data_IF_956429506285
#
_entry.id   IF_956429506285
#
_cell.length_a   1.000
_cell.length_b   1.000
_cell.length_c   1.000
_cell.angle_alpha   90.00
_cell.angle_beta   90.00
_cell.angle_gamma   90.00
#
_symmetry.space_group_name_H-M   'P 1'
#
loop_
_entity.id
_entity.type
_entity.pdbx_description
1 polymer ?
#
# COMPACT_ATOMS: atom_id res chain seq x y z
N UNK A 1 -14.66 -36.20 -36.49
CA UNK A 1 -14.84 -37.03 -35.08
C UNK A 1 -13.25 -37.12 -34.56
N UNK A 2 -13.19 -35.88 -33.36
CA UNK A 2 -12.23 -36.20 -32.22
C UNK A 2 -12.06 -34.49 -32.09
N UNK A 3 -12.59 -34.27 -30.88
CA UNK A 3 -13.20 -33.39 -29.61
C UNK A 3 -11.90 -33.94 -29.11
N UNK A 4 -11.41 -33.31 -27.69
CA UNK A 4 -11.08 -33.29 -26.21
C UNK A 4 -9.90 -33.59 -26.16
N UNK A 5 -9.01 -32.86 -25.56
CA UNK A 5 -8.79 -32.69 -24.05
C UNK A 5 -7.71 -31.25 -23.77
N UNK A 6 -8.24 -30.06 -23.41
CA UNK A 6 -7.49 -29.31 -23.08
C UNK A 6 -8.96 -28.12 -21.49
N UNK A 7 -8.68 -29.20 -20.71
CA UNK A 7 -9.09 -28.31 -19.59
C UNK A 7 -8.89 -29.53 -17.71
N UNK A 8 -7.64 -29.19 -17.70
CA UNK A 8 -7.50 -30.07 -16.04
C UNK A 8 -6.49 -29.08 -15.41
N UNK A 9 -5.64 -27.12 -16.18
CA UNK A 9 -4.63 -26.85 -15.74
C UNK A 9 -5.06 -25.16 -15.29
N UNK A 10 -6.38 -24.92 -14.97
CA UNK A 10 -6.95 -23.68 -14.75
C UNK A 10 -7.00 -23.28 -12.88
N UNK A 11 -7.31 -24.05 -12.33
CA UNK A 11 -7.22 -24.15 -10.76
C UNK A 11 -6.23 -24.24 -9.38
N UNK A 12 -5.39 -24.32 -10.41
CA UNK A 12 -3.88 -24.10 -9.42
C UNK A 12 -2.84 -22.90 -9.22
N UNK A 13 -2.96 -21.77 -10.51
CA UNK A 13 -2.69 -20.43 -10.49
C UNK A 13 -3.23 -19.42 -9.59
N UNK A 14 -4.56 -19.69 -9.06
CA UNK A 14 -5.09 -18.58 -8.24
C UNK A 14 -5.04 -18.58 -7.45
N UNK A 15 -4.06 -19.48 -6.56
CA UNK A 15 -3.65 -19.45 -5.70
C UNK A 15 -2.58 -18.96 -5.29
N UNK A 16 -1.45 -18.79 -6.33
CA UNK A 16 0.26 -18.52 -6.16
C UNK A 16 0.45 -17.07 -5.58
N UNK A 17 -0.26 -16.38 -6.77
CA UNK A 17 0.02 -14.89 -6.31
C UNK A 17 -0.67 -14.44 -5.26
N UNK A 18 -1.78 -15.15 -4.33
CA UNK A 18 -2.10 -14.85 -3.25
C UNK A 18 -1.23 -15.18 -1.92
N UNK A 19 -1.05 -16.07 -2.42
CA UNK A 19 0.02 -17.58 -1.23
C UNK A 19 1.58 -17.00 -1.59
N UNK A 20 1.91 -16.25 -2.51
CA UNK A 20 3.43 -16.19 -2.49
C UNK A 20 3.90 -14.62 -2.14
N UNK A 21 3.03 -14.14 -1.59
CA UNK A 21 3.67 -13.02 -0.25
C UNK A 21 2.98 -13.13 0.94
N UNK A 22 1.88 -14.51 0.73
CA UNK A 22 0.59 -14.85 2.16
C UNK A 22 0.99 -16.30 2.84
N UNK A 23 1.91 -16.90 2.10
CA UNK A 23 1.08 -18.43 2.79
C UNK A 23 2.87 -19.12 2.10
N UNK A 24 4.17 -19.03 2.29
CA UNK A 24 4.92 -19.82 2.57
C UNK A 24 5.06 -20.74 3.93
N UNK A 25 3.91 -21.58 3.92
CA UNK A 25 3.61 -22.33 5.49
C UNK A 25 3.05 -23.71 5.06
N UNK A 26 3.55 -24.75 4.60
CA UNK A 26 3.24 -25.86 5.04
C UNK A 26 2.24 -26.86 3.66
N UNK A 27 3.96 -27.37 3.19
CA UNK A 27 3.10 -28.57 2.58
C UNK A 27 2.61 -29.75 3.60
N UNK A 28 1.61 -30.47 3.74
CA UNK A 28 1.08 -31.90 4.06
C UNK A 28 0.16 -32.48 3.54
N UNK A 29 0.29 -33.21 2.03
CA UNK A 29 -0.41 -34.66 2.01
C UNK A 29 -2.15 -34.60 2.39
N UNK A 30 -2.96 -35.06 1.56
CA UNK A 30 -3.98 -35.72 1.13
C UNK A 30 -4.77 -36.25 -0.26
N UNK A 31 -4.20 -37.00 -0.76
CA UNK A 31 -4.86 -37.60 -2.14
C UNK A 31 -5.67 -38.37 -1.00
N UNK A 32 -7.15 -38.17 -1.06
CA UNK A 32 -8.38 -39.44 -1.07
C UNK A 32 -9.52 -39.42 -1.92
N UNK A 33 -9.29 -39.91 -2.86
CA UNK A 33 -10.46 -39.98 -3.62
C UNK A 33 -11.58 -41.18 -3.35
N UNK A 34 -13.14 -40.84 -3.88
CA UNK A 34 -14.34 -41.79 -4.08
C UNK A 34 -15.44 -41.14 -2.77
N UNK A 35 -16.33 -41.17 -3.15
CA UNK A 35 -17.28 -41.54 -4.50
C UNK A 35 -18.03 -41.35 -3.75
N UNK A 36 -19.49 -40.93 -5.12
CA UNK A 36 -20.99 -41.23 -4.44
C UNK A 36 -21.75 -42.78 -3.98
N UNK A 37 -22.65 -42.50 -3.01
CA UNK A 37 -23.72 -43.32 -3.41
C UNK A 37 -24.80 -43.78 -2.27
N UNK A 38 -25.62 -43.19 -1.89
CA UNK A 38 -26.98 -43.83 -0.82
C UNK A 38 -26.69 -44.82 -0.07
N UNK A 39 -27.59 -44.56 0.76
CA UNK A 39 -28.26 -45.55 1.40
C UNK A 39 -28.36 -45.34 3.31
N UNK A 40 -29.65 -44.99 3.46
CA UNK A 40 -30.48 -45.60 4.69
C UNK A 40 -30.03 -45.72 6.06
N UNK A 41 -30.33 -45.17 7.24
CA UNK A 41 -30.57 -46.24 8.66
C UNK A 41 -30.20 -45.99 9.74
N UNK A 42 -30.63 -45.68 10.47
CA UNK A 42 -30.33 -45.50 12.27
C UNK A 42 -29.14 -45.08 13.06
N UNK A 43 -29.05 -44.88 14.22
CA UNK A 43 -30.19 -45.08 15.05
C UNK A 43 -29.26 -43.86 16.24
N UNK A 44 -29.74 -43.66 17.71
CA UNK A 44 -29.96 -42.77 18.79
C UNK A 44 -28.44 -43.11 19.31
N UNK A 45 -28.17 -41.94 20.13
CA UNK A 45 -28.22 -41.92 21.45
C UNK A 45 -27.38 -40.77 22.24
N UNK A 46 -28.31 -40.47 23.17
CA UNK A 46 -28.48 -39.01 24.02
C UNK A 46 -27.18 -39.30 24.95
N UNK A 47 -26.85 -38.08 25.44
CA UNK A 47 -26.40 -37.20 26.82
C UNK A 47 -26.50 -36.13 26.89
N UNK A 48 -27.17 -34.99 27.74
CA UNK A 48 -27.41 -34.70 28.90
C UNK A 48 -26.26 -33.99 29.71
N UNK A 49 -26.52 -33.04 30.67
CA UNK A 49 -25.73 -32.10 31.76
C UNK A 49 -25.15 -30.87 31.02
N UNK A 50 -26.23 -29.91 31.51
CA UNK A 50 -25.55 -29.18 32.96
C UNK A 50 -24.58 -27.95 33.10
N UNK A 51 -24.82 -27.13 33.53
CA UNK A 51 -25.56 -26.30 33.97
C UNK A 51 -24.78 -24.35 33.87
N UNK A 52 -25.59 -23.74 34.32
CA UNK A 52 -25.81 -22.01 35.16
C UNK A 52 -24.41 -21.68 35.60
N UNK A 53 -24.18 -20.80 35.37
CA UNK A 53 -23.32 -19.33 35.96
C UNK A 53 -23.43 -17.97 36.01
N UNK A 54 -24.58 -17.09 36.50
CA UNK A 54 -24.59 -15.67 36.19
C UNK A 54 -23.82 -15.28 37.43
N UNK A 55 -23.36 -14.05 37.46
CA UNK A 55 -23.20 -13.17 38.35
C UNK A 55 -23.09 -11.77 37.78
N UNK A 56 -23.58 -10.73 39.13
CA UNK A 56 -24.49 -9.39 38.16
C UNK A 56 -23.08 -8.49 39.01
N UNK A 57 -23.44 -7.04 38.60
CA UNK A 57 -22.82 -5.81 39.17
C UNK A 57 -22.01 -5.27 39.59
N UNK A 58 -21.23 -4.21 39.42
CA UNK A 58 -20.68 -3.29 39.96
C UNK A 58 -20.55 -1.91 39.36
N UNK A 59 -21.35 -1.04 40.04
CA UNK A 59 -21.57 0.67 39.60
C UNK A 59 -20.61 1.38 40.65
N UNK A 60 -19.58 1.94 40.12
CA UNK A 60 -20.15 3.62 41.14
C UNK A 60 -19.24 4.74 39.83
N UNK A 61 -19.89 5.97 39.82
CA UNK A 61 -20.33 7.25 40.60
C UNK A 61 -19.30 8.05 40.27
N UNK A 62 -19.56 9.32 39.38
CA UNK A 62 -19.25 10.92 40.09
C UNK A 62 -18.07 11.50 40.73
N UNK A 63 -17.76 12.26 39.55
CA UNK A 63 -16.93 13.43 40.32
C UNK A 63 -16.64 14.97 39.56
N UNK A 64 -17.55 15.49 40.12
CA UNK A 64 -17.65 17.50 39.48
C UNK A 64 -17.14 18.01 40.11
N UNK A 65 -16.23 19.25 39.65
CA UNK A 65 -15.56 20.44 40.26
C UNK A 65 -14.82 20.83 39.11
N UNK A 66 -15.09 22.31 39.26
CA UNK A 66 -16.20 23.59 39.26
C UNK A 66 -14.81 24.87 39.10
N UNK A 67 -15.11 25.31 37.95
CA UNK A 67 -14.67 27.41 37.86
C UNK A 67 -14.10 27.55 38.21
N UNK A 68 -13.31 28.93 37.19
CA UNK A 68 -12.01 29.74 37.92
C UNK A 68 -12.40 31.04 36.56
N UNK A 69 -13.18 31.70 36.70
CA UNK A 69 -13.28 32.91 36.06
C UNK A 69 -12.13 33.61 36.23
N UNK A 70 -11.68 34.99 34.74
CA UNK A 70 -11.23 35.92 35.29
C UNK A 70 -11.65 36.78 33.97
N UNK A 71 -11.32 38.34 34.31
CA UNK A 71 -12.36 38.92 33.21
C UNK A 71 -10.61 40.59 33.12
N UNK A 72 -10.50 41.26 31.69
CA UNK A 72 -10.44 42.06 31.62
C UNK A 72 -10.20 42.83 30.44
N UNK A 73 -10.97 43.41 29.94
CA UNK A 73 -11.35 45.01 28.91
C UNK A 73 -9.74 45.39 28.48
N UNK A 74 -10.13 45.65 26.75
CA UNK A 74 -9.84 46.84 26.74
C UNK A 74 -9.94 47.29 25.33
N UNK A 75 -9.94 48.75 24.87
CA UNK A 75 -10.38 48.67 23.25
C UNK A 75 -9.08 49.44 22.95
N UNK A 76 -9.24 49.72 21.61
CA UNK A 76 -8.63 50.76 21.22
C UNK A 76 -8.55 50.71 19.38
N UNK A 77 -9.80 50.80 18.28
CA UNK A 77 -9.78 51.09 16.97
C UNK A 77 -8.53 52.09 16.72
N UNK A 78 -8.06 51.56 15.99
CA UNK A 78 -7.07 52.84 15.29
C UNK A 78 -6.96 52.68 13.72
N UNK A 79 -6.81 53.30 12.77
CA UNK A 79 -7.21 53.42 11.26
C UNK A 79 -6.19 54.03 10.74
N UNK A 80 -4.70 53.17 10.34
CA UNK A 80 -4.07 53.65 9.32
C UNK A 80 -4.12 52.61 8.00
N UNK A 81 -4.47 53.49 6.84
CA UNK A 81 -4.06 53.15 5.34
C UNK A 81 -2.86 53.44 5.40
N UNK A 82 -1.94 52.41 5.32
CA UNK A 82 -0.89 52.89 4.01
C UNK A 82 -0.11 51.55 2.97
N UNK A 83 0.12 51.88 1.93
CA UNK A 83 0.23 50.73 0.74
C UNK A 83 1.37 50.35 0.55
N UNK A 84 1.41 48.68 0.43
CA UNK A 84 2.42 48.38 -0.56
C UNK A 84 2.27 46.62 -0.23
N UNK A 85 2.00 45.60 -1.24
CA UNK A 85 2.51 45.59 -2.34
C UNK A 85 3.33 44.45 -2.13
N UNK A 86 2.85 43.51 -1.61
CA UNK A 86 3.38 42.22 -1.38
C UNK A 86 2.23 41.00 -1.35
N UNK A 87 1.83 40.25 -2.46
CA UNK A 87 0.87 38.92 -2.08
C UNK A 87 1.70 37.90 -1.45
N UNK A 88 2.77 38.02 -0.67
CA UNK A 88 2.97 36.64 -0.04
C UNK A 88 2.12 35.91 0.58
N UNK A 89 1.38 35.37 -0.36
CA UNK A 89 0.82 33.78 -0.70
C UNK A 89 2.00 32.77 -0.62
N UNK A 90 3.06 33.18 -0.30
CA UNK A 90 3.92 32.05 0.08
C UNK A 90 3.91 31.15 1.42
N UNK A 91 3.16 30.60 1.17
CA UNK A 91 3.04 29.37 2.40
C UNK A 91 4.38 28.79 1.72
N UNK A 92 5.10 27.89 3.37
CA UNK A 92 5.86 27.76 3.31
C UNK A 92 6.73 26.36 1.74
N UNK A 93 7.84 26.74 1.21
CA UNK A 93 8.22 26.22 0.18
C UNK A 93 7.88 25.23 0.34
N UNK A 94 8.00 24.07 -0.56
CA UNK A 94 7.61 22.68 -0.64
C UNK A 94 9.15 22.01 -0.09
N UNK A 95 9.14 21.25 0.94
CA UNK A 95 10.76 20.56 1.46
C UNK A 95 10.66 19.25 0.90
N UNK A 96 9.55 18.82 0.20
CA UNK A 96 9.75 17.35 -0.55
C UNK A 96 10.22 17.63 -2.08
N UNK A 97 10.96 16.57 -2.71
CA UNK A 97 11.18 16.43 -4.21
C UNK A 97 11.01 14.98 -4.39
N UNK A 98 10.37 15.19 -5.27
CA UNK A 98 10.09 13.92 -6.17
C UNK A 98 11.45 14.00 -7.50
N UNK A 99 12.38 12.58 -6.75
CA UNK A 99 13.28 11.92 -7.61
C UNK A 99 12.82 10.96 -8.22
N UNK A 100 13.85 10.99 -9.59
CA UNK A 100 13.13 10.04 -10.81
C UNK A 100 14.34 9.16 -11.11
N UNK A 101 14.10 7.98 -11.23
CA UNK A 101 15.62 7.16 -11.61
C UNK A 101 15.12 6.69 -12.75
N UNK A 102 15.30 7.11 -14.29
CA UNK A 102 15.34 6.26 -15.20
C UNK A 102 16.24 5.18 -15.90
N UNK A 103 15.50 3.91 -15.89
CA UNK A 103 16.44 2.50 -15.40
C UNK A 103 17.48 2.70 -17.06
N UNK A 104 16.95 2.65 -17.63
CA UNK A 104 17.52 2.78 -19.34
C UNK A 104 18.71 3.91 -19.16
N UNK A 105 18.81 4.75 -18.64
CA UNK A 105 19.83 5.92 -18.82
C UNK A 105 21.07 5.60 -17.53
N UNK A 106 20.31 4.97 -16.29
CA UNK A 106 20.95 4.71 -15.05
C UNK A 106 21.29 6.37 -14.59
N UNK A 107 20.18 6.95 -14.43
CA UNK A 107 20.49 8.51 -14.32
C UNK A 107 19.39 9.37 -13.13
N UNK A 108 19.88 9.65 -12.20
CA UNK A 108 18.76 10.54 -11.11
C UNK A 108 18.19 11.65 -11.45
N UNK A 109 17.12 12.17 -11.77
CA UNK A 109 16.35 13.88 -11.95
C UNK A 109 15.57 13.66 -10.63
N UNK A 110 15.99 15.47 -10.42
CA UNK A 110 15.20 16.18 -8.94
C UNK A 110 14.22 17.25 -9.54
N UNK A 111 12.85 17.51 -9.34
CA UNK A 111 12.28 18.55 -9.13
C UNK A 111 11.18 18.30 -7.98
N UNK A 112 11.07 19.65 -7.23
CA UNK A 112 10.25 20.17 -6.36
C UNK A 112 8.88 19.40 -6.25
N UNK A 113 8.81 18.81 -5.34
CA UNK A 113 7.44 17.85 -5.66
C UNK A 113 5.98 18.72 -6.03
N UNK A 114 6.18 19.87 -5.10
CA UNK A 114 4.90 21.18 -5.08
C UNK A 114 5.01 21.51 -6.84
N UNK A 115 6.11 20.96 -7.68
CA UNK A 115 6.05 21.85 -9.06
C UNK A 115 5.38 20.32 -10.06
N UNK A 116 5.33 19.10 -9.03
CA UNK A 116 4.41 18.21 -10.35
C UNK A 116 3.14 17.44 -9.76
N UNK A 117 3.13 17.56 -8.56
CA UNK A 117 1.97 17.46 -7.56
C UNK A 117 1.48 18.81 -7.44
N UNK A 118 0.75 19.78 -8.75
CA UNK A 118 0.36 20.78 -8.75
C UNK A 118 -1.47 20.92 -8.99
N UNK A 119 -2.56 21.62 -8.85
CA UNK A 119 -3.15 21.83 -9.41
C UNK A 119 -4.44 21.77 -8.26
N UNK A 120 -5.47 22.11 -8.40
CA UNK A 120 -7.32 21.59 -7.88
C UNK A 120 -6.86 19.97 -7.03
N UNK A 121 -7.51 19.71 -5.88
CA UNK A 121 -7.00 18.43 -5.07
C UNK A 121 -5.73 17.81 -5.02
N UNK A 122 -4.49 18.31 -5.90
CA UNK A 122 -3.12 17.65 -5.35
C UNK A 122 -3.08 17.34 -3.86
N UNK A 123 -2.49 16.79 -3.74
CA UNK A 123 -1.70 16.15 -2.24
C UNK A 123 -1.44 17.51 -1.74
N UNK A 124 -1.50 18.02 -0.59
CA UNK A 124 -1.26 19.45 -0.73
C UNK A 124 0.29 19.16 0.15
N UNK A 125 1.18 20.29 -0.25
CA UNK A 125 2.93 20.06 -0.13
C UNK A 125 2.78 19.71 2.05
N UNK A 126 2.20 20.46 3.07
CA UNK A 126 2.22 19.83 3.95
C UNK A 126 1.88 18.66 4.59
N UNK A 127 1.10 17.49 3.58
CA UNK A 127 1.07 16.50 3.84
C UNK A 127 1.94 15.30 3.76
N UNK A 128 2.67 14.79 4.17
CA UNK A 128 3.25 13.77 4.07
C UNK A 128 2.96 12.76 3.54
N UNK A 129 3.38 11.48 2.17
CA UNK A 129 2.94 10.82 1.68
C UNK A 129 3.37 9.18 2.82
N UNK A 130 1.90 9.01 2.94
CA UNK A 130 2.81 7.28 3.68
C UNK A 130 2.72 5.94 2.49
N UNK A 131 2.17 6.62 1.48
CA UNK A 131 2.57 5.37 0.32
C UNK A 131 1.98 6.06 -0.91
N UNK A 132 2.55 5.25 -2.21
CA UNK A 132 1.88 5.63 -3.08
C UNK A 132 1.93 4.59 -4.61
N UNK A 133 1.10 4.28 -5.38
CA UNK A 133 0.74 3.32 -6.10
C UNK A 133 0.34 4.08 -7.45
N UNK A 134 0.99 3.69 -8.32
CA UNK A 134 0.88 3.95 -9.71
C UNK A 134 -0.17 2.41 -10.60
N UNK A 135 -1.07 2.73 -11.34
CA UNK A 135 -1.29 1.76 -11.96
C UNK A 135 -1.45 1.88 -13.24
N UNK A 136 -0.68 1.50 -13.97
CA UNK A 136 -0.44 1.82 -15.29
C UNK A 136 -1.56 1.47 -16.26
N UNK A 137 -1.83 0.39 -16.13
CA UNK A 137 -3.34 -0.12 -17.11
C UNK A 137 -4.54 0.78 -17.24
N UNK A 138 -4.58 1.38 -16.09
CA UNK A 138 -6.03 2.97 -15.84
C UNK A 138 -5.11 4.55 -15.79
N UNK A 139 -3.57 4.21 -16.00
CA UNK A 139 -3.40 5.66 -15.81
C UNK A 139 -3.99 6.62 -14.71
N UNK A 140 -3.99 5.44 -13.32
CA UNK A 140 -3.86 6.03 -12.14
C UNK A 140 -2.82 6.09 -11.11
N UNK A 141 -2.91 7.34 -10.39
CA UNK A 141 -1.52 7.31 -9.13
C UNK A 141 -2.37 7.59 -7.84
N UNK A 142 -2.42 6.69 -7.29
CA UNK A 142 -2.78 6.89 -5.68
C UNK A 142 -1.86 7.56 -5.00
N UNK A 143 -1.93 8.26 -3.78
CA UNK A 143 -1.14 8.67 -3.19
C UNK A 143 -1.99 8.64 -1.61
N UNK A 144 -1.06 8.10 -0.71
CA UNK A 144 -1.98 7.79 0.67
C UNK A 144 -1.33 9.00 1.58
N UNK A 145 -2.20 9.42 1.81
CA UNK A 145 -1.27 10.81 2.72
C UNK A 145 -1.72 10.35 4.21
N UNK A 146 -0.72 10.76 5.01
CA UNK A 146 -0.35 10.67 5.95
C UNK A 146 -1.76 11.48 7.02
N UNK A 147 -2.01 12.54 6.31
CA UNK A 147 -3.34 12.94 6.96
C UNK A 147 -5.07 11.95 6.91
N UNK A 148 -4.87 10.84 6.26
CA UNK A 148 -5.66 10.11 6.16
C UNK A 148 -6.51 10.31 5.28
N UNK A 149 -6.05 10.93 4.04
CA UNK A 149 -6.73 11.35 2.90
C UNK A 149 -6.07 10.24 1.84
N UNK A 150 -6.93 9.64 0.98
CA UNK A 150 -6.90 9.57 -0.48
C UNK A 150 -6.70 10.59 -1.36
N UNK A 151 -5.60 10.56 -2.32
CA UNK A 151 -5.22 11.62 -3.33
C UNK A 151 -5.48 10.83 -4.70
N UNK A 152 -6.15 10.84 -5.77
CA UNK A 152 -5.87 10.33 -6.74
C UNK A 152 -5.90 11.05 -7.76
N UNK A 153 -4.55 10.50 -8.88
CA UNK A 153 -4.74 11.63 -10.28
C UNK A 153 -5.21 9.92 -11.20
N UNK A 154 -6.20 10.92 -11.86
CA UNK A 154 -6.60 9.95 -12.98
C UNK A 154 -6.90 10.63 -14.61
N UNK A 155 -5.85 9.87 -15.37
CA UNK A 155 -5.68 10.39 -16.51
C UNK A 155 -4.87 11.91 -16.76
N UNK A 156 -3.59 11.88 -15.63
CA UNK A 156 -3.17 13.00 -15.29
C UNK A 156 -4.02 14.11 -14.53
N UNK A 157 -5.03 14.02 -14.37
CA UNK A 157 -6.13 15.07 -13.46
C UNK A 157 -6.23 14.79 -11.92
N UNK A 158 -6.07 15.51 -10.95
CA UNK A 158 -6.45 15.31 -9.65
C UNK A 158 -7.94 15.09 -9.56
N UNK A 159 -8.63 14.43 -8.88
CA UNK A 159 -9.48 13.99 -8.32
C UNK A 159 -9.72 14.42 -6.78
N UNK A 160 -11.44 14.96 -6.70
CA UNK A 160 -10.93 15.57 -5.30
C UNK A 160 -11.08 14.55 -4.14
N UNK A 161 -10.34 15.18 -3.11
CA UNK A 161 -9.41 14.07 -2.28
C UNK A 161 -11.09 13.39 -1.05
N UNK A 162 -10.42 11.94 -1.20
CA UNK A 162 -12.05 11.43 -0.31
C UNK A 162 -10.87 10.94 1.01
N UNK A 163 -11.71 10.84 1.96
CA UNK A 163 -11.15 10.23 3.21
C UNK A 163 -10.71 8.34 2.81
N UNK A 164 -9.65 8.10 3.12
CA UNK A 164 -9.01 7.29 3.29
C UNK A 164 -9.74 5.92 3.31
N UNK A 165 -10.73 5.88 4.44
CA UNK A 165 -11.90 4.72 5.35
C UNK A 165 -12.79 4.44 4.27
N UNK A 166 -12.73 5.59 3.48
CA UNK A 166 -13.95 5.28 2.35
C UNK A 166 -14.14 4.35 1.73
N UNK A 167 -12.88 3.75 0.78
CA UNK A 167 -12.41 2.70 -0.15
C UNK A 167 -11.86 1.93 0.82
N UNK A 168 -10.47 2.37 1.60
CA UNK A 168 -9.47 1.34 2.38
C UNK A 168 -10.06 0.95 3.76
N UNK A 169 -11.36 1.22 4.00
CA UNK A 169 -11.89 1.03 5.35
C UNK A 169 -10.77 0.69 6.82
N UNK A 170 -10.62 -0.59 6.30
CA UNK A 170 -9.20 -1.95 6.88
C UNK A 170 -8.06 -0.70 7.10
N UNK A 171 -7.41 -0.34 6.51
CA UNK A 171 -6.01 0.56 6.42
C UNK A 171 -6.04 1.91 7.12
N UNK A 172 -7.28 2.17 7.07
CA UNK A 172 -7.43 4.06 7.59
C UNK A 172 -7.45 3.62 9.06
N UNK A 173 -7.16 2.38 9.91
CA UNK A 173 -7.06 2.98 11.51
C UNK A 173 -5.71 1.91 11.59
N UNK A 174 -4.68 1.83 10.36
CA UNK A 174 -3.46 1.14 10.55
C UNK A 174 -2.35 1.81 10.15
N UNK A 175 -1.07 2.10 10.42
CA UNK A 175 0.01 2.51 9.95
C UNK A 175 0.30 1.87 8.83
N UNK A 176 0.42 2.87 7.38
CA UNK A 176 1.08 2.34 6.24
C UNK A 176 2.23 2.84 5.90
N UNK A 177 3.36 1.73 5.76
CA UNK A 177 5.05 1.67 5.63
C UNK A 177 4.88 2.20 4.61
N UNK A 178 4.22 1.26 3.58
CA UNK A 178 4.34 1.06 1.96
C UNK A 178 3.46 0.45 1.22
N UNK A 179 3.58 0.62 -0.17
CA UNK A 179 2.20 0.02 -1.02
C UNK A 179 3.14 -0.24 -2.18
N UNK A 180 2.56 -1.38 -2.60
CA UNK A 180 2.69 -1.48 -4.10
C UNK A 180 1.45 -2.31 -5.08
N UNK A 181 1.53 -2.27 -6.36
CA UNK A 181 0.06 -2.94 -6.65
C UNK A 181 0.77 -4.70 -7.71
N UNK A 182 0.05 -5.76 -7.78
CA UNK A 182 -0.19 -6.58 -8.86
C UNK A 182 -0.95 -6.59 -9.61
N UNK A 183 -1.05 -6.64 -11.02
CA UNK A 183 -1.64 -6.03 -11.45
C UNK A 183 -2.39 -7.47 -12.32
N UNK A 184 -4.08 -6.70 -12.86
CA UNK A 184 -4.66 -8.35 -13.09
C UNK A 184 -4.00 -9.18 -13.64
N UNK A 185 -4.63 -10.39 -13.01
CA UNK A 185 -3.73 -11.50 -13.48
C UNK A 185 -4.57 -13.15 -13.88
N UNK A 186 -5.10 -13.51 -14.96
CA UNK A 186 -5.39 -14.30 -15.83
C UNK A 186 -7.03 -13.89 -16.56
N UNK A 187 -6.94 -12.52 -16.10
CA UNK A 187 -8.10 -11.89 -17.18
C UNK A 187 -9.22 -11.40 -15.90
N UNK A 188 -8.49 -11.31 -14.50
CA UNK A 188 -8.96 -10.42 -13.69
C UNK A 188 -9.35 -8.83 -13.90
N UNK A 189 -10.67 -8.38 -13.51
CA UNK A 189 -11.09 -6.82 -14.05
C UNK A 189 -10.17 -6.18 -12.76
N UNK A 190 -9.80 -6.35 -11.78
CA UNK A 190 -8.90 -5.94 -10.68
C UNK A 190 -7.42 -6.04 -10.63
N UNK A 191 -6.73 -5.06 -10.07
CA UNK A 191 -5.53 -5.34 -9.83
C UNK A 191 -5.78 -5.53 -7.89
N UNK A 192 -4.58 -6.36 -7.43
CA UNK A 192 -4.51 -6.58 -6.20
C UNK A 192 -3.57 -4.89 -5.55
N UNK A 193 -3.76 -4.31 -4.67
CA UNK A 193 -3.08 -3.82 -3.80
C UNK A 193 -2.80 -3.84 -2.65
N UNK A 194 -1.46 -3.77 -2.35
CA UNK A 194 -1.00 -4.68 -0.94
C UNK A 194 -0.23 -3.49 0.19
N UNK A 195 -0.81 -3.28 0.92
CA UNK A 195 -0.79 -2.27 1.87
C UNK A 195 0.59 -2.81 3.14
N UNK A 196 1.45 -2.53 3.23
CA UNK A 196 2.48 -3.17 4.53
C UNK A 196 2.20 -2.48 5.60
N UNK A 197 1.59 -2.78 6.12
CA UNK A 197 1.12 -2.19 7.74
C UNK A 197 1.56 -3.53 9.08
N UNK A 198 3.06 -3.13 9.33
CA UNK A 198 3.44 -3.98 9.68
C UNK A 198 3.43 -4.35 11.27
N UNK A 199 3.21 -5.43 11.82
CA UNK A 199 3.52 -6.84 11.39
C UNK A 199 2.74 -7.69 10.51
N UNK A 200 1.63 -6.96 9.36
CA UNK A 200 0.87 -7.63 8.31
C UNK A 200 0.76 -6.66 7.63
N UNK A 201 0.13 -7.90 6.30
CA UNK A 201 -0.20 -6.70 5.05
C UNK A 201 -1.84 -7.20 4.74
N UNK A 202 -2.12 -6.14 4.71
CA UNK A 202 -3.77 -5.56 4.19
C UNK A 202 -4.05 -6.06 2.35
N UNK A 203 -4.40 -6.86 2.04
CA UNK A 203 -4.75 -6.72 0.71
C UNK A 203 -5.76 -6.62 0.07
N UNK A 204 -6.11 -5.51 -0.78
CA UNK A 204 -7.71 -5.06 -1.60
C UNK A 204 -7.41 -5.34 -3.21
N UNK A 205 -8.76 -5.78 -3.54
CA UNK A 205 -8.72 -5.58 -5.02
C UNK A 205 -9.52 -3.90 -5.70
N UNK A 206 -8.87 -3.54 -6.39
CA UNK A 206 -8.55 -2.51 -6.83
C UNK A 206 -9.58 -2.36 -7.94
N UNK A 207 -10.50 -1.80 -8.70
CA UNK A 207 -11.03 -1.84 -10.16
C UNK A 207 -10.75 -0.28 -10.38
N UNK A 208 -10.71 -0.05 -11.97
CA UNK A 208 -10.63 0.74 -12.90
C UNK A 208 -11.45 1.93 -12.45
N UNK A 209 -12.63 1.64 -12.00
CA UNK A 209 -13.87 3.05 -11.67
C UNK A 209 -12.97 3.48 -10.44
N UNK A 210 -12.44 2.60 -9.70
CA UNK A 210 -11.89 3.16 -8.82
C UNK A 210 -12.55 2.80 -6.83
N UNK A 211 -13.07 1.90 -7.21
CA UNK A 211 -13.62 0.93 -6.29
C UNK A 211 -12.61 0.22 -5.92
N UNK A 212 -12.69 -0.14 -4.40
CA UNK A 212 -11.92 -1.03 -4.05
C UNK A 212 -12.60 -1.83 -3.02
N UNK A 213 -11.89 -3.48 -3.08
CA UNK A 213 -12.75 -4.05 -2.16
C UNK A 213 -11.73 -4.71 -1.44
N UNK A 214 -11.65 -5.21 -0.01
CA UNK A 214 -11.29 -5.25 1.01
C UNK A 214 -10.98 -6.87 0.70
N UNK A 215 -9.90 -7.73 0.22
CA UNK A 215 -9.72 -8.87 0.16
C UNK A 215 -9.49 -9.44 1.74
N UNK A 216 -8.20 -9.32 2.24
CA UNK A 216 -7.56 -10.07 3.31
C UNK A 216 -6.74 -9.31 4.01
N UNK A 217 -6.34 -9.96 5.44
CA UNK A 217 -5.06 -9.47 5.82
C UNK A 217 -4.39 -10.88 6.48
N UNK A 218 -3.18 -10.57 6.23
CA UNK A 218 -2.25 -11.95 5.88
C UNK A 218 -1.10 -11.20 6.82
N UNK A 219 -0.44 -12.19 7.86
CA UNK A 219 0.40 -12.34 8.80
C UNK A 219 1.83 -12.05 7.82
N UNK A 220 2.65 -10.68 7.82
CA UNK A 220 4.12 -10.82 6.94
C UNK A 220 5.17 -11.88 7.32
N UNK A 221 5.58 -12.65 6.96
CA UNK A 221 6.40 -14.07 7.16
C UNK A 221 7.63 -13.49 6.23
N UNK A 222 9.14 -13.44 6.84
CA UNK A 222 10.23 -13.80 6.21
C UNK A 222 10.38 -14.63 4.66
N UNK A 223 10.69 -14.36 3.67
CA UNK A 223 10.55 -15.16 2.59
C UNK A 223 12.19 -15.76 2.71
N UNK A 224 12.12 -17.40 2.15
CA UNK A 224 13.42 -17.85 2.25
C UNK A 224 14.52 -17.31 0.82
N UNK A 225 15.60 -17.21 1.21
CA UNK A 225 16.46 -16.40 0.08
C UNK A 225 15.91 -14.75 -0.20
N UNK A 226 14.91 -13.73 0.58
CA UNK A 226 14.32 -12.59 0.19
C UNK A 226 14.33 -12.71 1.58
N UNK A 227 13.79 -10.81 1.44
CA UNK A 227 13.79 -10.08 2.96
C UNK A 227 13.40 -10.47 4.04
N UNK A 228 14.03 -10.50 5.37
CA UNK A 228 13.39 -10.31 6.54
C UNK A 228 12.26 -9.45 6.81
N UNK A 229 11.20 -9.45 6.10
CA UNK A 229 10.02 -8.68 6.11
C UNK A 229 9.24 -9.14 6.95
N UNK A 230 9.05 -9.82 7.59
CA UNK A 230 8.18 -10.47 9.44
C UNK A 230 9.33 -9.46 10.32
N UNK A 231 10.44 -9.36 9.97
CA UNK A 231 11.32 -8.50 11.02
C UNK A 231 11.41 -7.37 10.95
N UNK A 232 11.14 -6.82 10.10
CA UNK A 232 11.81 -5.22 9.57
C UNK A 232 10.67 -4.59 8.68
N UNK A 233 10.24 -3.88 9.24
CA UNK A 233 9.30 -3.47 8.50
C UNK A 233 9.90 -2.28 7.13
N UNK A 234 9.12 -2.80 5.43
CA UNK A 234 9.56 -1.83 4.40
C UNK A 234 9.06 -0.34 5.16
N UNK A 235 10.02 0.78 3.92
CA UNK A 235 9.73 1.97 4.03
C UNK A 235 8.92 2.43 3.06
N UNK A 236 9.40 1.83 1.89
CA UNK A 236 8.75 2.84 0.74
C UNK A 236 9.02 1.73 -0.34
N UNK A 237 8.03 1.33 -1.25
CA UNK A 237 8.50 -0.20 -2.49
C UNK A 237 7.60 0.33 -3.95
N UNK A 238 8.45 0.37 -4.39
CA UNK A 238 8.50 0.85 -6.25
C UNK A 238 8.01 -0.46 -6.94
N UNK A 239 7.12 -0.50 -8.01
CA UNK A 239 7.36 -1.73 -8.72
C UNK A 239 6.56 -1.39 -10.32
N UNK A 240 7.49 -1.93 -11.19
CA UNK A 240 6.62 -2.15 -12.29
C UNK A 240 5.78 -3.20 -12.87
N UNK A 241 4.53 -3.33 -13.77
CA UNK A 241 3.76 -4.16 -14.04
C UNK A 241 3.60 -4.19 -15.22
N UNK A 242 3.65 -5.10 -15.94
CA UNK A 242 2.71 -4.81 -17.45
C UNK A 242 2.14 -6.50 -17.52
N UNK A 243 0.69 -6.75 -17.28
CA UNK A 243 -0.26 -7.76 -17.54
C UNK A 243 -0.18 -8.48 -18.76
N UNK A 244 0.44 -7.56 -20.04
CA UNK A 244 0.83 -8.29 -21.01
C UNK A 244 2.24 -9.71 -21.13
N UNK A 245 2.65 -9.00 -20.10
CA UNK A 245 3.58 -10.00 -20.28
C UNK A 245 3.91 -11.17 -19.05
N UNK A 246 2.60 -10.86 -18.55
CA UNK A 246 2.11 -12.37 -17.58
C UNK A 246 2.93 -13.45 -17.98
N UNK A 247 3.79 -14.47 -17.20
CA UNK A 247 4.66 -15.43 -17.57
C UNK A 247 5.97 -15.39 -17.55
N UNK A 248 6.09 -14.17 -17.66
CA UNK A 248 8.18 -13.38 -18.72
C UNK A 248 8.54 -13.40 -17.05
N UNK A 249 9.74 -13.16 -16.39
CA UNK A 249 9.83 -12.51 -15.34
C UNK A 249 9.83 -10.98 -15.12
N UNK A 250 9.72 -10.36 -16.04
CA UNK A 250 9.35 -9.06 -16.68
C UNK A 250 8.06 -8.41 -16.02
N UNK A 251 6.92 -9.57 -16.19
CA UNK A 251 6.04 -9.41 -16.04
C UNK A 251 5.86 -7.98 -14.92
N UNK A 252 6.09 -8.58 -13.77
CA UNK A 252 6.07 -7.70 -12.83
C UNK A 252 7.69 -7.38 -11.98
N UNK A 253 7.97 -6.51 -11.31
CA UNK A 253 9.16 -6.20 -10.62
C UNK A 253 8.84 -5.21 -10.01
N UNK A 254 9.60 -5.37 -8.24
CA UNK A 254 9.60 -4.89 -7.03
C UNK A 254 10.67 -4.79 -6.75
N UNK A 255 11.23 -3.14 -6.21
CA UNK A 255 12.04 -2.41 -5.50
C UNK A 255 11.96 -2.02 -3.74
N UNK A 256 12.12 -2.65 -3.22
CA UNK A 256 11.80 -2.26 -2.03
C UNK A 256 13.09 -2.06 -1.01
N UNK A 257 12.48 -0.80 0.17
CA UNK A 257 13.75 -1.11 1.18
C UNK A 257 13.16 -1.07 2.27
N UNK A 258 13.78 -1.72 3.30
CA UNK A 258 13.56 -2.40 4.80
C UNK A 258 14.41 -1.22 5.61
N UNK A 259 13.62 -1.16 7.02
CA UNK A 259 14.62 -0.77 7.92
C UNK A 259 15.62 -0.89 8.17
N UNK A 260 16.11 -2.10 8.68
CA UNK A 260 17.45 -2.82 8.56
C UNK A 260 18.53 -2.24 7.57
N UNK A 261 18.09 -1.12 6.57
CA UNK A 261 19.26 -0.60 5.85
C UNK A 261 19.50 -1.30 4.29
N UNK A 262 18.76 -2.17 3.97
CA UNK A 262 18.57 -3.48 2.52
C UNK A 262 17.84 -2.73 1.62
N UNK A 263 18.22 -2.91 0.94
CA UNK A 263 17.39 -2.61 -0.45
C UNK A 263 17.43 -4.07 -1.59
N UNK A 264 16.02 -4.01 -1.65
CA UNK A 264 15.53 -5.67 -2.32
C UNK A 264 15.06 -5.50 -3.38
N UNK A 265 15.05 -6.19 -4.85
CA UNK A 265 15.01 -6.37 -5.95
C UNK A 265 14.21 -7.52 -6.08
N UNK A 266 13.14 -7.81 -6.88
CA UNK A 266 12.48 -9.06 -7.27
C UNK A 266 12.02 -8.52 -8.33
N UNK A 267 11.73 -10.59 -9.25
CA UNK A 267 11.11 -10.42 -10.18
C UNK A 267 9.81 -10.81 -10.50
N UNK A 268 9.17 -11.33 -11.81
CA UNK A 268 8.58 -12.01 -11.55
C UNK A 268 7.90 -13.33 -11.47
N UNK A 269 9.22 -13.76 -11.44
CA UNK A 269 9.16 -15.00 -10.75
C UNK A 269 9.50 -14.95 -9.27
N UNK A 270 10.01 -13.76 -8.51
CA UNK A 270 9.55 -13.54 -7.13
C UNK A 270 11.15 -14.26 -6.80
N UNK A 271 12.35 -13.98 -7.57
CA UNK A 271 13.59 -14.71 -7.31
C UNK A 271 14.25 -12.88 -7.00
N UNK A 272 14.73 -12.97 -5.82
CA UNK A 272 15.66 -11.78 -4.32
C UNK A 272 16.17 -11.69 -5.06
N UNK A 273 16.86 -10.28 -4.99
CA UNK A 273 18.51 -10.07 -4.74
C UNK A 273 18.50 -8.69 -3.95
N UNK A 274 19.42 -9.18 -3.32
CA UNK A 274 19.62 -7.98 -1.75
C UNK A 274 20.89 -7.29 -2.02
N UNK A 275 20.72 -6.28 -1.63
CA UNK A 275 22.22 -4.90 -1.56
C UNK A 275 21.94 -4.25 -0.12
N UNK A 276 22.58 -3.83 0.93
CA UNK A 276 22.76 -2.23 1.65
C UNK A 276 22.79 -1.57 0.83
N UNK A 277 21.43 -0.56 1.24
CA UNK A 277 21.14 0.80 0.85
C UNK A 277 22.30 1.09 0.15
N UNK A 278 23.89 1.48 0.61
CA UNK A 278 25.10 2.39 0.07
C UNK A 278 25.61 1.46 -1.34
N UNK A 279 24.87 0.47 -1.68
CA UNK A 279 25.90 -0.80 -2.38
C UNK A 279 24.34 -0.99 -3.74
N UNK A 280 23.23 -1.16 -3.15
CA UNK A 280 22.26 -1.00 -4.51
C UNK A 280 22.43 -0.38 -5.77
N UNK A 281 21.87 -0.96 -6.26
CA UNK A 281 22.55 -0.43 -8.22
C UNK A 281 21.49 0.55 -8.62
N UNK A 282 20.49 1.04 -7.93
CA UNK A 282 19.37 1.75 -7.82
C UNK A 282 20.10 3.07 -6.76
N UNK A 283 20.81 3.50 -6.12
CA UNK A 283 21.29 3.76 -5.70
C UNK A 283 22.66 4.08 -4.92
N UNK A 284 23.82 3.78 -6.15
CA UNK A 284 25.43 4.11 -5.59
C UNK A 284 25.86 5.07 -6.32
N UNK A 285 24.66 5.79 -7.38
CA UNK A 285 25.54 7.18 -7.83
C UNK A 285 25.56 8.40 -6.97
N UNK A 286 26.20 9.48 -7.56
CA UNK A 286 26.51 10.76 -6.65
C UNK A 286 25.74 12.06 -6.59
N UNK A 287 24.48 11.85 -7.09
CA UNK A 287 23.11 12.41 -7.32
C UNK A 287 22.17 11.36 -7.00
N UNK A 288 22.12 10.14 -6.06
CA UNK A 288 21.14 9.48 -5.98
C UNK A 288 20.83 10.08 -4.60
N UNK A 289 19.05 9.89 -3.94
CA UNK A 289 19.24 10.26 -2.89
C UNK A 289 19.17 8.80 -2.32
N UNK A 290 19.07 9.50 -0.45
CA UNK A 290 19.31 8.27 0.55
C UNK A 290 18.51 7.61 0.72
N UNK A 291 18.42 6.00 0.04
CA UNK A 291 16.89 4.85 0.53
C UNK A 291 16.21 5.90 1.81
N UNK A 292 17.07 5.89 2.69
CA UNK A 292 16.59 5.80 4.10
C UNK A 292 15.43 7.27 4.64
N UNK A 293 15.34 8.12 3.65
CA UNK A 293 15.19 9.23 3.52
C UNK A 293 13.72 9.33 2.85
N UNK A 294 13.42 8.90 1.69
CA UNK A 294 12.24 8.40 0.82
C UNK A 294 10.90 7.69 1.90
N UNK A 295 10.33 8.14 1.55
CA UNK A 295 8.39 8.24 2.08
C UNK A 295 7.53 7.46 1.35
N UNK A 296 7.99 7.74 0.19
CA UNK A 296 6.94 6.78 -0.70
C UNK A 296 7.74 6.32 -2.43
N UNK A 297 6.95 5.60 -2.72
CA UNK A 297 7.82 5.16 -4.15
C UNK A 297 6.34 4.31 -5.16
N UNK A 298 7.05 4.86 -6.46
CA UNK A 298 6.18 3.93 -7.19
C UNK A 298 6.92 3.56 -8.90
N UNK A 299 6.42 3.07 -9.63
CA UNK A 299 7.50 2.72 -10.76
C UNK A 299 6.40 2.96 -11.78
N UNK A 300 6.65 3.23 -13.30
CA UNK A 300 6.30 2.98 -14.42
C UNK A 300 6.69 2.08 -15.45
N UNK A 301 6.59 1.19 -15.89
CA UNK A 301 6.85 0.52 -16.42
C UNK A 301 7.10 0.84 -18.19
N UNK A 302 6.36 1.64 -19.02
CA UNK A 302 6.29 1.91 -20.27
C UNK A 302 7.41 3.33 -19.99
N UNK A 303 7.87 3.97 -19.13
CA UNK A 303 8.58 4.98 -19.14
C UNK A 303 10.00 3.86 -18.41
N UNK A 304 9.91 2.73 -17.86
CA UNK A 304 11.34 2.24 -16.92
C UNK A 304 11.94 3.18 -16.09
N UNK A 305 10.81 3.68 -15.54
CA UNK A 305 11.02 4.92 -14.13
C UNK A 305 10.56 4.60 -13.31
N UNK A 306 11.27 4.10 -12.24
CA UNK A 306 11.48 4.75 -10.24
C UNK A 306 11.00 6.11 -10.08
N UNK A 307 10.04 6.60 -9.41
CA UNK A 307 9.39 7.49 -8.76
C UNK A 307 9.54 7.87 -7.29
N UNK A 308 9.96 8.58 -6.89
CA UNK A 308 10.30 8.83 -5.20
C UNK A 308 10.37 9.88 -4.48
N UNK A 309 9.42 9.82 -3.33
CA UNK A 309 9.40 10.91 -2.26
C UNK A 309 10.10 11.09 -1.98
N UNK A 310 10.69 12.29 -1.39
CA UNK A 310 11.24 12.55 -0.11
C UNK A 310 11.70 13.73 0.22
N UNK A 311 12.16 14.26 1.32
CA UNK A 311 12.87 15.55 1.55
C UNK A 311 14.02 15.85 0.51
N UNK A 312 13.73 16.75 0.15
CA UNK A 312 14.80 17.79 -0.88
C UNK A 312 15.95 18.73 -0.05
#
# INVERSE_FOLDING_TARGET
MRLARISALTSALTSIAALALGCAGGTSDAETFYSMTNGSGGSDTADTGDEIGTETVGTDTSGTDTVGTDTTTDTTTDTTTDTTGADTTGGPLCSRSLYTYDVDQDSWDEVALDAVWAGANAPPCAVEPAAAVYIELWDQLLVFGGDQMLYRRDGGAWQAPQPLSQLFGVVANETIHSAYYVPPINGSPSANITFVSFPDAVLYEFYEDGTAVYDQTVAIMDEPEGPAQGQFPSRWAANFADPDLLGNVDWWQGVFNYTNGEVWYADGNFAWQGWPENQSPYFDGADAPNPASLEAAWGDFDLQRFYFVGPG
#
